data_IF_860290510910
#
_entry.id   IF_860290510910
#
_cell.length_a   1.000
_cell.length_b   1.000
_cell.length_c   1.000
_cell.angle_alpha   90.00
_cell.angle_beta   90.00
_cell.angle_gamma   90.00
#
_symmetry.space_group_name_H-M   'P 1'
#
loop_
_entity.id
_entity.type
_entity.pdbx_description
1 polymer ?
#
# COMPACT_ATOMS: atom_id res chain seq x y z
N UNK A 1 -2.99 5.13 -10.97
CA UNK A 1 -3.72 4.55 -9.47
C UNK A 1 -5.28 5.30 -9.68
N UNK A 2 -6.17 4.51 -8.41
CA UNK A 2 -7.57 5.86 -8.32
C UNK A 2 -7.22 6.76 -7.68
N UNK A 3 -6.63 6.89 -6.44
CA UNK A 3 -5.94 7.88 -5.62
C UNK A 3 -4.90 8.31 -4.90
N UNK A 4 -4.22 9.10 -4.60
CA UNK A 4 -3.03 9.05 -3.86
C UNK A 4 -3.20 10.20 -3.14
N UNK A 5 -2.81 9.94 -1.63
CA UNK A 5 -3.05 10.48 -0.70
C UNK A 5 -1.18 10.65 -0.16
N UNK A 6 -0.95 12.04 -0.13
CA UNK A 6 0.05 12.35 1.04
C UNK A 6 0.13 13.17 2.02
N UNK A 7 0.37 12.51 3.45
CA UNK A 7 0.15 13.13 4.65
C UNK A 7 0.80 14.39 5.24
N UNK A 8 0.49 15.16 5.90
CA UNK A 8 0.82 16.67 6.04
C UNK A 8 2.41 16.40 5.89
N UNK A 9 2.56 15.67 6.92
CA UNK A 9 4.41 15.60 7.14
C UNK A 9 5.06 15.62 6.21
N UNK A 10 4.72 14.57 5.14
CA UNK A 10 5.65 14.36 3.77
C UNK A 10 5.33 15.59 3.05
N UNK A 11 4.06 16.15 2.82
CA UNK A 11 3.77 17.18 2.38
C UNK A 11 4.63 18.62 2.49
N UNK A 12 5.15 18.51 3.94
CA UNK A 12 6.07 19.86 4.11
C UNK A 12 7.57 19.40 3.83
N UNK A 13 7.75 18.70 3.92
CA UNK A 13 9.45 17.91 3.45
C UNK A 13 9.55 17.51 2.03
N UNK A 14 10.21 18.73 1.27
CA UNK A 14 10.29 18.76 -0.28
C UNK A 14 11.00 17.39 -0.56
N UNK A 15 12.00 17.01 0.09
CA UNK A 15 12.66 15.82 -0.24
C UNK A 15 11.92 14.56 -0.24
N UNK A 16 11.61 14.35 0.40
CA UNK A 16 10.60 13.10 0.66
C UNK A 16 9.17 12.92 0.03
N UNK A 17 9.16 13.83 -0.22
CA UNK A 17 7.62 14.56 -1.22
C UNK A 17 8.29 13.73 -2.65
N UNK A 18 8.91 14.70 -2.91
CA UNK A 18 9.66 14.34 -4.52
C UNK A 18 10.03 12.70 -4.17
N UNK A 19 10.76 12.05 -3.64
CA UNK A 19 11.07 10.92 -3.58
C UNK A 19 9.81 9.81 -3.29
N UNK A 20 8.61 10.12 -2.38
CA UNK A 20 7.76 9.54 -2.24
C UNK A 20 6.91 9.76 -4.02
N UNK A 21 6.73 10.61 -4.47
CA UNK A 21 6.12 10.67 -5.84
C UNK A 21 7.03 9.55 -6.92
N UNK A 22 8.26 9.95 -7.05
CA UNK A 22 9.13 9.32 -7.67
C UNK A 22 8.68 7.64 -7.81
N UNK A 23 8.56 6.98 -6.39
CA UNK A 23 8.57 5.69 -6.02
C UNK A 23 6.77 5.81 -6.22
N UNK A 24 5.92 6.47 -6.76
CA UNK A 24 4.86 6.01 -6.73
C UNK A 24 4.90 5.69 -8.18
N UNK A 25 5.50 6.45 -8.82
CA UNK A 25 5.65 6.05 -10.28
C UNK A 25 6.09 4.86 -11.04
N UNK A 26 6.93 4.11 -9.97
CA UNK A 26 7.37 2.68 -9.84
C UNK A 26 6.44 1.65 -9.35
N UNK A 27 5.39 1.64 -8.24
CA UNK A 27 4.32 1.27 -7.45
C UNK A 27 3.26 0.81 -8.90
N UNK A 28 3.15 1.91 -9.56
CA UNK A 28 2.01 1.73 -10.94
C UNK A 28 2.42 0.89 -11.79
N UNK A 29 3.77 0.94 -12.57
CA UNK A 29 4.64 -0.07 -12.83
C UNK A 29 4.12 -1.76 -12.63
N UNK A 30 4.02 -1.80 -11.17
CA UNK A 30 3.64 -2.89 -10.45
C UNK A 30 2.52 -3.63 -10.24
N UNK A 31 1.68 -2.32 -10.24
CA UNK A 31 0.10 -2.71 -10.11
C UNK A 31 -0.17 -3.12 -11.82
N UNK A 32 -0.02 -2.34 -12.44
CA UNK A 32 -0.09 -2.38 -13.86
C UNK A 32 -1.75 -2.07 -14.13
N UNK A 33 -2.57 -2.88 -14.51
CA UNK A 33 -3.78 -2.75 -15.09
C UNK A 33 -4.55 -2.83 -13.63
N UNK A 34 -4.36 -3.09 -12.26
CA UNK A 34 -5.15 -3.23 -11.69
C UNK A 34 -4.95 -1.95 -10.42
N UNK A 35 -3.73 -0.97 -10.92
CA UNK A 35 -3.84 0.49 -10.34
C UNK A 35 -5.30 1.24 -10.46
N UNK A 36 -6.09 1.24 -11.62
CA UNK A 36 -7.11 1.71 -11.22
C UNK A 36 -8.38 1.72 -10.10
N UNK A 37 -7.95 0.57 -10.03
CA UNK A 37 -9.11 0.12 -8.80
C UNK A 37 -8.30 0.26 -7.21
N UNK A 38 -6.73 0.65 -7.04
CA UNK A 38 -6.28 1.14 -5.47
C UNK A 38 -6.52 2.36 -5.70
N UNK A 39 -6.33 2.74 -4.85
CA UNK A 39 -5.82 3.85 -3.22
C UNK A 39 -4.67 3.93 -2.75
N UNK A 40 -3.71 4.79 -2.57
CA UNK A 40 -2.31 4.88 -2.09
C UNK A 40 -2.31 5.72 -1.35
N UNK A 41 -1.98 5.60 -0.17
CA UNK A 41 -1.85 6.48 1.16
C UNK A 41 -0.39 6.16 1.23
N UNK A 42 0.46 7.62 1.52
CA UNK A 42 1.94 7.62 2.27
C UNK A 42 1.34 8.56 3.26
N UNK A 43 2.62 8.28 4.27
CA UNK A 43 2.44 8.80 5.69
C UNK A 43 4.00 8.90 6.47
N UNK A 44 4.46 9.71 7.26
CA UNK A 44 5.27 9.62 8.34
C UNK A 44 4.44 9.46 9.56
N UNK A 45 5.61 8.97 9.86
CA UNK A 45 5.42 7.94 11.35
C UNK A 45 6.60 8.14 12.33
N UNK A 46 6.92 7.58 13.09
CA UNK A 46 7.61 6.92 14.16
C UNK A 46 7.36 5.26 14.59
N UNK A 47 8.88 4.69 14.87
CA UNK A 47 8.63 3.52 14.71
C UNK A 47 8.80 3.23 16.39
N UNK A 48 8.79 1.86 17.02
CA UNK A 48 8.71 1.71 18.03
C UNK A 48 9.88 2.10 19.15
N UNK A 49 10.94 2.54 18.43
CA UNK A 49 12.32 2.88 19.19
C UNK A 49 11.80 4.81 19.44
N UNK A 50 10.78 5.43 18.07
CA UNK A 50 11.00 6.65 18.01
C UNK A 50 11.48 7.71 16.90
N UNK A 51 12.15 6.22 15.99
CA UNK A 51 12.94 6.60 14.73
C UNK A 51 11.45 7.09 13.50
N UNK A 52 11.93 7.95 13.16
CA UNK A 52 11.01 8.59 11.78
C UNK A 52 11.03 7.69 10.85
N UNK A 53 9.71 7.05 10.40
CA UNK A 53 9.11 6.04 9.45
C UNK A 53 8.59 6.65 8.34
N UNK A 54 8.57 6.16 7.04
CA UNK A 54 7.56 6.07 6.49
C UNK A 54 6.51 5.13 5.97
N UNK A 55 5.50 5.39 5.55
CA UNK A 55 4.32 3.92 5.71
C UNK A 55 3.33 4.68 4.71
N UNK A 56 3.29 3.08 3.80
CA UNK A 56 2.89 3.21 2.41
C UNK A 56 1.64 2.25 3.06
N UNK A 57 0.44 2.52 2.43
CA UNK A 57 -0.82 1.48 2.32
C UNK A 57 -1.47 1.73 1.20
N UNK A 58 -2.14 0.44 0.54
CA UNK A 58 -2.77 0.56 -0.22
C UNK A 58 -4.44 -0.15 0.11
N UNK A 59 -4.92 0.36 -0.38
CA UNK A 59 -6.18 0.15 -0.25
C UNK A 59 -6.98 -0.62 -1.30
N UNK A 60 -7.98 -1.32 -1.49
CA UNK A 60 -8.92 -1.16 -2.76
C UNK A 60 -10.56 -1.69 -1.95
N UNK A 61 -11.80 -2.07 -2.50
CA UNK A 61 -12.87 -2.80 -2.00
C UNK A 61 -13.16 -3.88 -1.30
N UNK A 62 -11.92 -4.51 -0.81
CA UNK A 62 -12.08 -5.40 -0.18
C UNK A 62 -10.96 -5.25 0.91
N UNK A 63 -10.23 -4.61 1.57
CA UNK A 63 -9.59 -4.24 2.27
C UNK A 63 -7.98 -2.90 2.22
N UNK A 64 -7.28 -3.12 3.27
CA UNK A 64 -5.63 -3.00 3.26
C UNK A 64 -4.46 -3.77 3.12
N UNK A 65 -3.72 -3.18 2.45
CA UNK A 65 -2.07 -3.68 3.21
C UNK A 65 -1.16 -2.74 3.56
N UNK A 66 -0.24 -2.31 4.55
CA UNK A 66 0.46 -1.48 4.33
C UNK A 66 1.76 -2.35 5.12
N UNK A 67 2.87 -1.62 4.67
CA UNK A 67 4.22 -1.35 4.96
C UNK A 67 5.17 -0.52 5.19
N UNK A 68 5.83 -0.34 5.85
CA UNK A 68 6.57 0.36 6.53
C UNK A 68 8.12 0.95 5.46
N UNK A 69 8.88 2.05 5.82
CA UNK A 69 10.35 1.93 4.97
C UNK A 69 10.53 3.01 6.07
N UNK A 70 12.03 2.92 6.17
CA UNK A 70 13.30 4.20 6.52
C UNK A 70 13.33 4.88 5.67
N UNK A 71 13.46 6.39 5.58
CA UNK A 71 13.23 7.46 4.68
C UNK A 71 14.60 7.02 3.57
N UNK A 72 15.66 6.13 3.86
CA UNK A 72 16.93 5.57 3.12
C UNK A 72 16.98 4.89 2.15
N UNK A 73 15.65 3.85 2.70
CA UNK A 73 14.99 2.64 1.82
C UNK A 73 14.60 3.34 0.57
N UNK A 74 13.86 4.29 0.47
CA UNK A 74 13.20 5.08 -0.33
C UNK A 74 14.39 5.53 -1.20
N UNK A 75 15.56 5.70 -1.23
CA UNK A 75 16.53 6.06 -2.30
C UNK A 75 17.17 4.80 -2.66
N UNK A 76 16.87 3.82 -2.83
CA UNK A 76 17.53 2.63 -3.43
C UNK A 76 15.94 2.05 -4.36
N UNK A 77 15.82 2.42 -5.62
CA UNK A 77 15.26 2.07 -6.44
C UNK A 77 15.26 0.32 -6.45
N UNK A 78 16.17 -0.54 -6.40
CA UNK A 78 16.07 -1.74 -6.49
C UNK A 78 15.06 -2.31 -6.07
N UNK A 79 15.74 -2.19 -4.76
CA UNK A 79 14.81 -2.54 -3.23
C UNK A 79 13.52 -2.33 -3.14
N UNK A 80 13.16 -0.77 -3.92
CA UNK A 80 11.83 -0.49 -3.44
C UNK A 80 10.52 -1.43 -4.80
N UNK A 81 11.15 -1.92 -5.88
CA UNK A 81 10.59 -2.70 -6.35
C UNK A 81 9.75 -3.93 -5.48
N UNK A 82 10.93 -4.95 -5.46
CA UNK A 82 10.64 -6.14 -4.70
C UNK A 82 9.56 -5.54 -3.43
N UNK A 83 9.77 -4.43 -2.41
CA UNK A 83 8.77 -4.11 -1.69
C UNK A 83 7.74 -3.66 -1.75
N UNK A 84 7.24 -3.54 -3.15
CA UNK A 84 6.19 -3.05 -3.96
C UNK A 84 5.52 -4.01 -4.51
N UNK A 85 6.04 -5.34 -4.86
CA UNK A 85 5.41 -6.39 -5.32
C UNK A 85 4.89 -7.79 -3.64
N UNK A 86 6.05 -7.46 -2.93
CA UNK A 86 5.52 -8.02 -1.36
C UNK A 86 4.00 -7.33 -0.61
N UNK A 87 4.01 -5.86 -0.76
CA UNK A 87 2.94 -5.28 -0.72
C UNK A 87 1.92 -5.37 -1.47
N UNK A 88 2.07 -5.37 -2.64
CA UNK A 88 0.67 -6.02 -3.75
C UNK A 88 0.08 -6.77 -3.22
N UNK A 89 1.56 -8.19 -3.50
CA UNK A 89 0.48 -9.42 -2.71
C UNK A 89 0.42 -9.27 -1.21
N UNK A 90 0.24 -8.54 -0.38
CA UNK A 90 -0.40 -8.87 0.99
C UNK A 90 -1.98 -8.49 0.41
N UNK A 91 -2.05 -7.26 -0.32
CA UNK A 91 -3.27 -6.92 -0.15
C UNK A 91 -4.12 -7.76 -1.68
N UNK A 92 -3.67 -8.48 -2.81
CA UNK A 92 -3.98 -9.40 -3.10
C UNK A 92 -5.03 -10.97 -2.11
N UNK A 93 -3.54 -11.14 -1.22
CA UNK A 93 -4.59 -12.28 0.21
C UNK A 93 -5.41 -11.55 0.71
N UNK A 94 -5.59 -10.56 1.21
CA UNK A 94 -6.81 -9.53 1.52
C UNK A 94 -7.99 -9.94 1.10
N UNK A 95 -7.82 -9.40 -0.57
CA UNK A 95 -9.00 -10.06 -1.37
C UNK A 95 -9.45 -11.11 -1.96
N UNK A 96 -8.57 -11.95 -1.76
CA UNK A 96 -8.43 -13.94 -1.68
C UNK A 96 -9.52 -14.00 -0.21
N UNK A 97 -8.59 -13.42 0.20
CA UNK A 97 -9.72 -13.51 2.12
C UNK A 97 -11.21 -13.56 2.25
N UNK A 98 -11.48 -12.45 1.80
CA UNK A 98 -12.48 -12.02 1.51
C UNK A 98 -13.94 -12.24 0.77
N UNK A 99 -12.83 -12.41 -0.38
CA UNK A 99 -13.50 -13.55 -1.26
C UNK A 99 -14.47 -14.76 -1.30
N UNK A 100 -13.03 -15.55 -0.27
CA UNK A 100 -13.80 -17.11 -0.01
C UNK A 100 -14.42 -16.42 1.40
N UNK A 101 -14.70 -15.96 2.19
CA UNK A 101 -15.40 -15.67 3.18
C UNK A 101 -16.82 -15.14 2.46
N UNK A 102 -17.11 -14.33 1.82
CA UNK A 102 -18.45 -14.33 0.73
C UNK A 102 -18.86 -15.75 0.43
N UNK A 103 -17.86 -16.55 -0.15
CA UNK A 103 -18.36 -17.48 -1.11
C UNK A 103 -19.37 -18.60 0.06
N UNK A 104 -18.48 -18.41 1.11
CA UNK A 104 -18.35 -19.11 2.30
C UNK A 104 -20.00 -19.21 3.10
N UNK A 105 -20.39 -17.49 3.19
CA UNK A 105 -22.02 -17.29 3.43
C UNK A 105 -22.75 -17.16 2.59
N UNK A 106 -22.44 -17.20 1.12
CA UNK A 106 -23.83 -17.51 0.21
C UNK A 106 -23.72 -18.86 -0.42
N UNK A 107 -22.78 -19.33 0.58
CA UNK A 107 -23.08 -21.40 -0.42
C UNK A 107 -23.77 -21.75 1.63
N UNK A 108 -23.84 -21.41 3.01
CA UNK A 108 -24.38 -21.63 3.81
C UNK A 108 -25.77 -21.55 4.24
N UNK A 109 -26.91 -22.48 3.22
CA UNK A 109 -28.45 -22.77 3.14
C UNK A 109 -28.41 -21.79 4.89
N UNK A 110 -29.56 -21.50 5.04
CA UNK A 110 -30.13 -21.21 6.16
C UNK A 110 -30.57 -22.28 6.78
N UNK A 111 -30.08 -22.19 8.33
CA UNK A 111 -30.41 -23.23 9.07
C UNK A 111 -32.08 -23.01 9.46
N UNK A 112 -32.87 -23.55 8.76
CA UNK A 112 -34.14 -23.82 9.47
C UNK A 112 -34.18 -24.48 10.78
#
# INVERSE_FOLDING_TARGET
MKEVVYGYWIQQDRELLSLTQQRMAQLEEVLGASGSQVSAEWDRSADARGEAVVTLRLSDFTGSATTVFQPEELKDPSHMRTRFYLLWSALLQVRIQHQLQELQEAGSPEKE
#
